data_IF_181420362876
#
_entry.id   IF_181420362876
#
_cell.length_a   1.000
_cell.length_b   1.000
_cell.length_c   1.000
_cell.angle_alpha   90.00
_cell.angle_beta   90.00
_cell.angle_gamma   90.00
#
_symmetry.space_group_name_H-M   'P 1'
#
loop_
_entity.id
_entity.type
_entity.pdbx_description
1 polymer ?
#
# COMPACT_ATOMS: atom_id res chain seq x y z
N UNK A 1 57.14 15.00 35.84
CA UNK A 1 58.22 14.83 36.72
C UNK A 1 59.29 15.39 35.67
N UNK A 2 59.71 16.54 36.15
CA UNK A 2 60.90 17.19 35.53
C UNK A 2 62.41 17.04 35.91
N UNK A 3 62.93 16.45 35.16
CA UNK A 3 64.07 16.24 35.30
C UNK A 3 64.90 17.26 35.03
N UNK A 4 65.77 17.92 35.61
CA UNK A 4 67.26 18.47 35.37
C UNK A 4 68.39 18.18 35.14
N UNK A 5 69.06 18.18 33.98
CA UNK A 5 70.18 17.56 33.84
C UNK A 5 71.11 18.54 33.94
N UNK A 6 72.25 19.01 34.98
CA UNK A 6 73.26 20.18 35.31
C UNK A 6 74.57 19.44 34.34
N UNK A 7 74.24 20.48 32.98
CA UNK A 7 76.12 20.18 32.26
C UNK A 7 76.56 20.99 32.99
N UNK A 8 77.82 19.90 33.52
CA UNK A 8 79.28 20.69 34.61
C UNK A 8 80.35 20.96 32.86
N UNK A 9 80.45 22.04 32.74
CA UNK A 9 81.95 22.68 31.94
C UNK A 9 82.99 22.61 32.61
N UNK A 10 83.67 21.36 32.15
CA UNK A 10 85.64 21.24 32.44
C UNK A 10 85.85 22.48 31.97
N UNK A 11 86.86 23.55 32.46
CA UNK A 11 87.64 24.41 31.33
C UNK A 11 89.05 23.70 31.97
N UNK A 12 89.73 23.02 30.81
CA UNK A 12 91.06 23.01 30.53
C UNK A 12 92.07 24.31 29.97
N UNK A 13 92.91 25.09 31.31
CA UNK A 13 93.98 25.60 30.94
C UNK A 13 94.99 25.33 30.42
N UNK A 14 95.47 25.25 29.10
CA UNK A 14 96.85 24.91 28.35
C UNK A 14 97.88 25.90 28.71
N UNK A 15 98.75 25.88 29.64
CA UNK A 15 99.72 26.79 29.64
C UNK A 15 101.16 26.35 28.66
N UNK A 16 100.77 27.47 27.94
CA UNK A 16 101.64 27.56 26.56
C UNK A 16 103.08 28.29 26.83
N UNK A 17 104.24 27.10 27.07
CA UNK A 17 105.19 27.46 27.40
C UNK A 17 106.15 28.26 26.14
N UNK A 18 106.69 29.74 26.44
CA UNK A 18 107.69 30.31 25.22
C UNK A 18 109.09 30.14 25.38
N UNK A 19 109.77 29.22 24.35
CA UNK A 19 110.56 29.01 24.12
C UNK A 19 111.40 30.04 23.17
N UNK A 20 112.11 30.73 23.36
CA UNK A 20 113.21 31.39 21.95
C UNK A 20 114.25 30.53 22.06
N UNK A 21 114.76 30.77 20.29
CA UNK A 21 115.31 30.36 20.00
C UNK A 21 116.83 31.41 20.06
N UNK A 22 118.11 30.66 20.36
CA UNK A 22 119.08 31.70 20.28
C UNK A 22 119.65 31.53 19.02
N UNK A 23 120.29 32.92 18.42
CA UNK A 23 120.65 33.49 16.87
C UNK A 23 121.67 33.12 17.23
N UNK A 24 122.50 31.92 16.29
CA UNK A 24 123.48 31.71 15.56
C UNK A 24 123.67 32.52 14.10
N UNK A 25 124.57 33.47 14.22
CA UNK A 25 124.82 33.94 12.73
C UNK A 25 126.58 33.68 12.30
N UNK A 26 125.86 32.45 11.74
CA UNK A 26 127.00 31.76 10.39
C UNK A 26 126.87 32.49 9.32
N UNK A 27 127.99 33.09 8.58
CA UNK A 27 128.16 33.54 7.39
C UNK A 27 127.39 33.02 6.08
N UNK A 28 125.87 32.90 6.23
CA UNK A 28 125.78 32.25 4.70
C UNK A 28 125.99 32.88 3.82
N UNK A 29 126.26 32.55 3.15
CA UNK A 29 126.63 32.70 1.58
C UNK A 29 125.08 33.23 1.38
N UNK A 30 124.91 34.97 0.68
CA UNK A 30 124.07 35.55 -0.07
C UNK A 30 122.82 34.52 -1.34
N UNK A 31 123.76 33.46 -1.37
CA UNK A 31 122.65 32.70 -2.47
C UNK A 31 122.00 31.44 -1.34
N UNK A 32 122.40 31.11 -0.05
CA UNK A 32 122.11 30.43 0.54
C UNK A 32 120.79 30.58 1.50
N UNK A 33 120.66 31.85 2.12
CA UNK A 33 120.01 32.73 2.63
C UNK A 33 118.88 32.96 1.47
N UNK A 34 119.04 33.18 -0.03
CA UNK A 34 118.15 33.32 -0.78
C UNK A 34 117.44 31.89 -1.17
N UNK A 35 117.72 30.22 -1.00
CA UNK A 35 117.56 29.49 -0.91
C UNK A 35 116.62 28.93 -0.04
N UNK A 36 116.58 29.34 1.71
CA UNK A 36 115.76 29.05 2.48
C UNK A 36 114.98 29.57 2.57
N UNK A 37 114.80 31.34 2.30
CA UNK A 37 113.90 32.09 2.07
C UNK A 37 112.60 31.38 0.91
N UNK A 38 113.37 30.99 -0.41
CA UNK A 38 112.21 30.27 -1.27
C UNK A 38 111.86 28.97 -0.38
N UNK A 39 112.30 28.55 -0.27
CA UNK A 39 112.25 27.03 0.71
C UNK A 39 110.91 27.16 2.03
N UNK A 40 111.01 28.60 2.31
CA UNK A 40 110.09 29.16 3.76
C UNK A 40 108.51 29.56 2.88
N UNK A 41 109.14 30.31 1.74
CA UNK A 41 108.03 30.75 1.21
C UNK A 41 106.89 29.79 0.13
N UNK A 42 107.90 28.71 -0.07
CA UNK A 42 107.22 26.89 -0.74
C UNK A 42 106.42 26.75 0.70
N UNK A 43 106.78 26.48 1.47
CA UNK A 43 106.45 25.63 3.05
C UNK A 43 104.97 26.90 3.37
N UNK A 44 105.31 27.83 3.38
CA UNK A 44 104.17 28.70 3.86
C UNK A 44 102.73 28.53 2.72
N UNK A 45 103.76 28.77 1.43
CA UNK A 45 102.82 28.49 0.35
C UNK A 45 101.25 27.07 0.60
N UNK A 46 102.38 25.63 0.50
CA UNK A 46 101.75 25.13 0.87
C UNK A 46 100.94 24.80 2.28
N UNK A 47 101.24 25.33 3.53
CA UNK A 47 100.53 25.34 4.71
C UNK A 47 98.89 26.08 4.60
N UNK A 48 99.36 27.37 3.33
CA UNK A 48 97.84 28.44 3.25
C UNK A 48 97.04 27.43 2.28
N UNK A 49 97.71 26.46 1.89
CA UNK A 49 97.13 25.59 0.01
C UNK A 49 96.36 24.35 1.06
N UNK A 50 96.83 23.93 2.28
CA UNK A 50 96.29 23.10 3.08
C UNK A 50 95.08 23.60 4.15
N UNK A 51 95.05 24.77 4.92
CA UNK A 51 94.18 25.54 5.46
C UNK A 51 93.19 25.94 4.81
N UNK A 52 93.60 26.24 3.46
CA UNK A 52 91.99 26.92 2.52
C UNK A 52 91.04 25.58 2.06
N UNK A 53 91.99 24.02 2.02
CA UNK A 53 91.51 22.91 1.67
C UNK A 53 90.53 22.16 2.95
N UNK A 54 91.33 22.48 3.93
CA UNK A 54 90.37 22.33 5.37
C UNK A 54 89.12 23.18 5.46
N UNK A 55 89.02 24.35 5.25
CA UNK A 55 88.38 25.50 5.32
C UNK A 55 87.41 25.08 4.50
N UNK A 56 87.27 24.59 3.42
CA UNK A 56 86.24 24.16 1.99
C UNK A 56 85.80 23.06 2.60
N UNK A 57 86.27 22.04 3.17
CA UNK A 57 85.92 20.55 3.39
C UNK A 57 84.99 20.60 4.50
N UNK A 58 85.12 22.17 5.41
CA UNK A 58 84.75 21.69 6.74
C UNK A 58 83.04 22.42 6.15
N UNK A 59 82.96 23.23 5.62
CA UNK A 59 82.14 24.22 4.92
C UNK A 59 81.23 23.56 3.59
N UNK A 60 81.84 22.03 3.27
CA UNK A 60 80.90 21.18 2.58
C UNK A 60 80.12 20.63 3.36
N UNK A 61 81.24 19.47 4.37
CA UNK A 61 80.50 19.32 5.41
C UNK A 61 78.91 19.86 6.27
N UNK A 62 79.40 20.92 6.35
CA UNK A 62 78.43 21.81 7.42
C UNK A 62 77.07 21.75 6.57
N UNK A 63 77.15 22.69 4.95
CA UNK A 63 76.10 22.15 4.10
C UNK A 63 75.28 21.55 3.87
N UNK A 64 76.27 20.08 3.88
CA UNK A 64 75.86 18.41 3.91
C UNK A 64 74.49 18.46 4.89
N UNK A 65 75.27 18.64 6.34
CA UNK A 65 74.67 18.82 7.40
C UNK A 65 73.32 19.09 7.43
N UNK A 66 73.28 20.63 7.07
CA UNK A 66 71.91 21.72 6.78
C UNK A 66 71.04 21.39 5.94
N UNK A 67 71.48 20.67 4.69
CA UNK A 67 70.83 19.78 3.50
C UNK A 67 69.59 18.41 4.17
N UNK A 68 70.79 17.85 5.13
CA UNK A 68 70.00 16.13 5.76
C UNK A 68 69.26 17.07 6.77
N UNK A 69 69.02 17.86 7.31
CA UNK A 69 68.42 18.30 8.79
C UNK A 69 67.29 19.04 7.95
N UNK A 70 67.13 20.07 7.08
CA UNK A 70 66.02 20.52 6.39
C UNK A 70 65.00 19.39 5.83
N UNK A 71 65.73 17.91 5.04
CA UNK A 71 64.85 16.66 4.19
C UNK A 71 64.31 16.26 5.61
N UNK A 72 65.17 15.97 7.02
CA UNK A 72 64.57 15.41 8.03
C UNK A 72 63.59 16.48 8.40
N UNK A 73 63.84 17.56 8.55
CA UNK A 73 62.27 18.47 8.82
C UNK A 73 60.93 18.35 8.10
N UNK A 74 61.52 18.20 6.40
CA UNK A 74 60.33 18.31 5.98
C UNK A 74 59.77 16.43 5.78
N UNK A 75 60.66 16.04 5.88
CA UNK A 75 59.88 14.37 6.49
C UNK A 75 59.10 14.51 7.44
N UNK A 76 59.51 15.27 8.39
CA UNK A 76 58.60 15.19 9.65
C UNK A 76 57.17 16.06 9.32
N UNK A 77 57.10 16.79 8.85
CA UNK A 77 55.72 17.79 8.51
C UNK A 77 55.25 17.25 7.75
N UNK A 78 55.66 16.24 6.77
CA UNK A 78 54.89 15.49 5.68
C UNK A 78 54.33 14.39 6.71
N UNK A 79 54.87 13.96 7.30
CA UNK A 79 54.28 12.78 8.28
C UNK A 79 53.04 13.40 9.15
N UNK A 80 53.17 14.30 10.17
CA UNK A 80 52.36 14.89 10.79
C UNK A 80 51.33 15.51 9.93
N UNK A 81 51.26 16.01 8.34
CA UNK A 81 50.21 15.84 7.53
C UNK A 81 49.29 14.49 7.56
N UNK A 82 49.67 13.58 7.29
CA UNK A 82 49.77 12.20 7.48
C UNK A 82 48.68 11.97 8.62
N UNK A 83 49.29 11.93 9.47
CA UNK A 83 48.66 11.69 10.78
C UNK A 83 47.44 12.55 10.84
N UNK A 84 47.50 13.90 10.80
CA UNK A 84 46.11 14.78 10.75
C UNK A 84 45.29 14.26 9.99
N UNK A 85 45.02 13.93 8.34
CA UNK A 85 44.22 13.39 8.05
C UNK A 85 44.04 11.68 8.13
N UNK A 86 44.06 10.94 8.80
CA UNK A 86 44.27 9.37 9.50
C UNK A 86 43.43 10.07 10.40
N UNK A 87 43.43 10.71 11.31
CA UNK A 87 42.44 11.48 12.42
C UNK A 87 41.41 12.03 11.58
N UNK A 88 41.32 12.84 10.66
CA UNK A 88 40.27 13.07 10.46
C UNK A 88 39.41 12.05 9.08
N UNK A 89 39.96 10.99 8.64
CA UNK A 89 39.35 9.66 8.56
C UNK A 89 38.65 9.18 9.56
N UNK A 90 39.54 9.01 10.38
CA UNK A 90 38.78 7.78 11.46
C UNK A 90 37.80 8.72 11.84
N UNK A 91 37.40 9.82 12.53
CA UNK A 91 36.41 11.17 12.68
C UNK A 91 35.00 11.01 11.96
N UNK A 92 35.75 10.69 10.64
CA UNK A 92 34.42 10.83 9.15
C UNK A 92 33.67 9.64 9.69
N UNK A 93 34.84 8.18 9.98
CA UNK A 93 34.24 6.88 9.82
C UNK A 93 33.38 7.02 10.97
N UNK A 94 33.38 7.31 12.15
CA UNK A 94 33.12 7.21 13.11
C UNK A 94 31.42 7.94 13.20
N UNK A 95 31.22 9.47 12.60
CA UNK A 95 30.37 10.38 12.14
C UNK A 95 29.66 9.20 11.46
N UNK A 96 30.00 8.67 10.46
CA UNK A 96 29.25 7.54 9.28
C UNK A 96 28.74 6.37 9.97
N UNK A 97 29.28 6.06 11.10
CA UNK A 97 28.60 5.09 11.51
C UNK A 97 27.44 5.22 12.82
N UNK A 98 27.66 6.50 13.61
CA UNK A 98 26.62 7.24 14.28
C UNK A 98 25.39 7.48 13.44
N UNK A 99 25.68 7.89 12.06
CA UNK A 99 24.39 8.39 11.42
C UNK A 99 23.56 7.14 10.85
N UNK A 100 24.49 6.14 10.26
CA UNK A 100 23.51 4.45 9.81
C UNK A 100 23.08 3.96 11.21
N UNK A 101 23.97 4.35 12.60
CA UNK A 101 23.17 3.50 13.78
C UNK A 101 21.66 4.44 14.28
N UNK A 102 21.58 5.95 13.29
CA UNK A 102 20.41 6.63 14.45
C UNK A 102 19.58 5.83 13.05
N UNK A 103 19.84 6.41 11.69
CA UNK A 103 19.01 5.10 10.95
C UNK A 103 18.00 3.97 11.23
N UNK A 104 19.16 3.20 11.14
CA UNK A 104 18.35 1.89 11.70
C UNK A 104 17.38 2.08 13.01
N UNK A 105 17.70 3.16 13.82
CA UNK A 105 16.77 3.38 15.19
C UNK A 105 15.46 3.76 14.93
N UNK A 106 15.72 4.96 13.87
CA UNK A 106 14.66 5.69 13.46
C UNK A 106 13.50 4.54 12.64
N UNK A 107 14.27 3.62 11.96
CA UNK A 107 13.33 2.84 10.86
C UNK A 107 12.68 1.26 12.22
N UNK A 108 13.49 1.29 13.20
CA UNK A 108 13.01 0.28 14.53
C UNK A 108 11.85 1.09 14.81
N UNK A 109 11.15 2.32 15.00
CA UNK A 109 10.79 3.31 15.55
C UNK A 109 9.61 2.78 14.63
N UNK A 110 9.86 2.95 13.15
CA UNK A 110 8.78 3.31 12.64
C UNK A 110 8.02 1.89 12.48
N UNK A 111 8.87 0.90 12.21
CA UNK A 111 8.67 -0.60 12.60
C UNK A 111 7.32 -1.15 14.04
N UNK A 112 7.75 -0.68 14.73
CA UNK A 112 6.80 -0.24 15.99
C UNK A 112 5.83 0.24 16.03
N UNK A 113 5.80 1.24 15.23
CA UNK A 113 4.42 2.12 15.16
C UNK A 113 3.85 1.67 14.20
N UNK A 114 4.03 1.45 13.06
CA UNK A 114 3.14 0.63 12.08
C UNK A 114 2.30 -1.03 12.49
N UNK A 115 3.11 -1.86 13.75
CA UNK A 115 2.66 -2.75 14.39
C UNK A 115 1.48 -2.50 15.20
N UNK A 116 2.04 -1.48 15.85
CA UNK A 116 0.67 -0.70 16.97
C UNK A 116 -0.45 -0.44 16.34
N UNK A 117 -0.13 0.34 15.02
CA UNK A 117 -1.48 0.92 14.33
C UNK A 117 -2.29 -0.48 13.59
N UNK A 118 -1.41 -1.68 12.98
CA UNK A 118 -2.17 -2.50 13.14
C UNK A 118 -2.50 -3.30 13.25
N UNK A 119 -2.14 -3.83 15.13
CA UNK A 119 -3.05 -4.21 15.96
C UNK A 119 -4.09 -3.39 16.28
N UNK A 120 -4.29 -1.84 16.37
CA UNK A 120 -5.64 -1.13 16.84
C UNK A 120 -6.30 -1.64 15.77
N UNK A 121 -5.63 -1.84 14.56
CA UNK A 121 -6.86 -1.71 13.45
C UNK A 121 -7.74 -3.02 13.23
N UNK A 122 -6.93 -4.63 13.52
CA UNK A 122 -7.01 -5.77 14.22
C UNK A 122 -8.18 -5.30 15.55
N UNK A 123 -8.01 -4.44 16.32
CA UNK A 123 -9.16 -4.72 17.38
C UNK A 123 -10.24 -3.74 17.09
N UNK A 124 -10.24 -2.73 16.25
CA UNK A 124 -11.37 -2.15 15.85
C UNK A 124 -12.08 -3.34 14.91
N UNK A 125 -11.87 -3.73 14.02
CA UNK A 125 -12.83 -5.11 12.89
C UNK A 125 -13.03 -5.84 13.90
N UNK A 126 -12.24 -6.17 15.01
CA UNK A 126 -12.81 -7.02 16.01
C UNK A 126 -14.07 -6.69 17.18
N UNK A 127 -14.21 -5.22 17.12
CA UNK A 127 -15.45 -4.15 18.00
C UNK A 127 -16.51 -4.00 16.72
N UNK A 128 -16.37 -4.07 15.31
CA UNK A 128 -16.89 -3.88 14.05
C UNK A 128 -17.31 -5.09 13.79
N UNK A 129 -16.81 -6.31 13.92
CA UNK A 129 -17.97 -6.95 13.41
C UNK A 129 -19.42 -7.11 13.77
N UNK A 130 -20.07 -7.08 12.98
CA UNK A 130 -21.73 -6.75 13.19
C UNK A 130 -21.83 -8.56 13.92
N UNK A 131 -22.85 -8.16 15.68
CA UNK A 131 -23.03 -9.22 16.43
C UNK A 131 -23.66 -10.76 15.27
N UNK A 132 -22.50 -11.78 15.36
CA UNK A 132 -22.72 -12.87 14.25
C UNK A 132 -24.38 -12.76 14.45
N UNK A 133 -25.26 -13.02 13.54
CA UNK A 133 -26.46 -12.73 13.83
C UNK A 133 -26.14 -14.21 14.65
N UNK A 134 -26.25 -15.21 15.72
CA UNK A 134 -25.88 -16.61 16.00
C UNK A 134 -27.17 -16.93 15.40
N UNK A 135 -27.70 -18.05 14.20
CA UNK A 135 -28.50 -18.84 14.01
C UNK A 135 -28.25 -19.97 14.97
N UNK A 136 -28.66 -19.75 16.17
CA UNK A 136 -28.05 -20.55 17.32
C UNK A 136 -28.40 -22.01 16.78
N UNK A 137 -27.20 -22.71 16.11
CA UNK A 137 -27.02 -24.11 15.59
C UNK A 137 -27.92 -24.74 14.24
N UNK A 138 -28.45 -23.48 13.90
CA UNK A 138 -29.52 -23.98 12.46
C UNK A 138 -28.67 -24.31 11.84
N UNK A 139 -29.25 -25.48 10.82
CA UNK A 139 -28.48 -25.90 9.35
C UNK A 139 -28.77 -24.75 8.66
N UNK A 140 -27.54 -25.04 7.40
CA UNK A 140 -27.85 -24.08 6.25
C UNK A 140 -29.37 -24.64 5.55
N UNK A 141 -30.01 -23.59 5.10
CA UNK A 141 -31.22 -23.73 4.62
C UNK A 141 -32.29 -23.84 5.89
N UNK A 142 -32.40 -23.97 6.82
CA UNK A 142 -33.62 -23.63 8.30
C UNK A 142 -33.15 -22.49 8.43
N UNK A 143 -34.92 -21.85 8.70
CA UNK A 143 -34.78 -20.19 9.00
C UNK A 143 -35.08 -20.18 10.69
N UNK A 144 -35.31 -21.38 11.26
CA UNK A 144 -36.03 -20.51 12.46
C UNK A 144 -35.03 -21.65 13.23
N UNK A 145 -34.70 -21.96 14.52
CA UNK A 145 -34.06 -22.62 15.43
C UNK A 145 -35.03 -23.61 16.40
N UNK A 146 -36.70 -22.72 16.29
CA UNK A 146 -37.50 -22.91 17.19
C UNK A 146 -38.81 -23.88 16.81
N UNK A 147 -38.79 -23.68 15.08
CA UNK A 147 -40.08 -24.00 14.66
C UNK A 147 -40.01 -25.26 13.85
N UNK A 148 -40.70 -25.91 13.75
CA UNK A 148 -40.69 -27.31 12.62
C UNK A 148 -41.42 -26.93 11.64
N UNK A 149 -40.99 -26.67 10.44
CA UNK A 149 -41.28 -26.33 9.04
C UNK A 149 -40.47 -26.41 7.95
N UNK A 150 -41.55 -26.50 6.49
CA UNK A 150 -40.86 -26.49 5.98
C UNK A 150 -39.79 -25.68 4.82
N UNK A 151 -38.61 -25.46 4.70
CA UNK A 151 -37.94 -24.45 4.43
C UNK A 151 -37.23 -24.89 2.59
N UNK A 152 -37.50 -23.88 1.97
CA UNK A 152 -36.86 -23.98 0.56
C UNK A 152 -34.93 -24.33 0.80
N UNK A 153 -33.90 -24.88 0.24
CA UNK A 153 -33.23 -24.91 -0.05
C UNK A 153 -32.75 -23.52 -0.41
N UNK A 154 -32.19 -22.61 0.00
CA UNK A 154 -31.18 -21.16 -0.56
C UNK A 154 -30.97 -21.25 -1.80
N UNK A 155 -29.90 -22.01 -2.72
CA UNK A 155 -29.48 -22.45 -3.38
C UNK A 155 -30.31 -23.56 -4.57
N UNK A 156 -30.61 -24.24 -4.53
CA UNK A 156 -31.79 -24.86 -5.58
C UNK A 156 -33.23 -24.73 -4.87
N UNK A 157 -34.11 -24.34 -5.82
CA UNK A 157 -35.41 -24.18 -5.22
C UNK A 157 -36.50 -25.69 -6.02
N UNK A 158 -35.53 -26.63 -6.29
CA UNK A 158 -36.01 -27.88 -6.81
C UNK A 158 -36.39 -28.49 -5.57
N UNK A 159 -35.51 -28.12 -4.41
CA UNK A 159 -35.32 -29.31 -3.17
C UNK A 159 -35.54 -28.11 -1.49
N UNK A 160 -36.99 -28.70 -0.88
CA UNK A 160 -37.08 -28.43 0.36
C UNK A 160 -36.83 -29.24 1.34
N UNK A 161 -36.30 -28.83 2.55
CA UNK A 161 -35.78 -29.14 3.87
C UNK A 161 -36.88 -29.07 4.78
N UNK A 162 -37.08 -29.95 5.44
CA UNK A 162 -38.13 -30.44 6.56
C UNK A 162 -37.09 -30.28 7.75
N UNK A 163 -37.17 -29.27 8.42
CA UNK A 163 -36.66 -28.64 9.29
C UNK A 163 -37.38 -28.93 10.83
N UNK A 164 -36.56 -29.36 11.91
CA UNK A 164 -37.09 -29.49 13.44
C UNK A 164 -36.54 -28.98 13.90
N UNK A 165 -36.99 -27.89 15.04
CA UNK A 165 -35.70 -27.25 15.65
C UNK A 165 -34.31 -26.94 15.30
N UNK A 166 -34.50 -25.69 14.09
CA UNK A 166 -33.30 -25.57 13.23
C UNK A 166 -32.64 -26.57 12.31
N UNK A 167 -32.81 -27.72 12.98
CA UNK A 167 -32.31 -29.06 12.19
C UNK A 167 -32.65 -29.95 11.29
N UNK A 168 -32.34 -29.74 9.85
CA UNK A 168 -32.65 -30.21 8.75
C UNK A 168 -32.93 -32.03 8.95
N UNK A 169 -34.01 -32.48 9.42
CA UNK A 169 -34.35 -33.75 8.77
C UNK A 169 -34.27 -34.56 7.63
N UNK A 170 -34.83 -34.05 6.95
CA UNK A 170 -35.37 -34.69 4.87
C UNK A 170 -35.35 -33.46 4.48
N UNK A 171 -35.01 -33.70 3.11
CA UNK A 171 -34.55 -32.98 1.82
C UNK A 171 -35.91 -33.69 1.15
N UNK A 172 -36.66 -33.35 0.72
CA UNK A 172 -37.48 -33.67 -0.48
C UNK A 172 -37.42 -32.74 -1.97
N UNK A 173 -36.61 -33.41 -2.75
CA UNK A 173 -36.20 -33.30 -4.13
C UNK A 173 -37.80 -33.21 -5.33
N UNK A 174 -38.62 -31.76 -5.66
CA UNK A 174 -39.44 -31.41 -6.72
C UNK A 174 -39.86 -32.61 -7.65
N UNK A 175 -38.65 -32.96 -8.36
CA UNK A 175 -38.04 -33.64 -9.57
C UNK A 175 -37.93 -32.63 -10.24
N UNK A 176 -37.10 -32.63 -11.36
CA UNK A 176 -36.41 -32.14 -12.24
C UNK A 176 -37.00 -30.96 -12.96
N UNK A 177 -38.27 -31.10 -13.09
CA UNK A 177 -39.23 -29.90 -13.78
C UNK A 177 -39.94 -29.45 -13.00
N UNK A 178 -39.84 -29.55 -11.63
CA UNK A 178 -40.87 -28.12 -10.40
C UNK A 178 -40.07 -27.67 -9.38
N UNK A 179 -40.38 -26.81 -9.19
CA UNK A 179 -39.93 -25.94 -8.05
C UNK A 179 -40.77 -25.98 -6.93
N UNK A 180 -40.25 -26.24 -5.78
CA UNK A 180 -40.70 -25.84 -4.45
C UNK A 180 -42.09 -24.82 -4.05
N UNK A 181 -42.88 -24.42 -4.23
CA UNK A 181 -43.04 -22.87 -3.58
C UNK A 181 -43.46 -22.91 -2.32
N UNK A 182 -43.04 -21.64 -1.45
CA UNK A 182 -43.06 -21.44 -0.16
C UNK A 182 -44.66 -21.09 0.28
N UNK A 183 -45.10 -19.82 -1.18
CA UNK A 183 -46.72 -19.56 -0.73
C UNK A 183 -47.50 -21.20 -1.05
N UNK A 184 -47.17 -22.18 -1.95
CA UNK A 184 -48.18 -23.20 -1.93
C UNK A 184 -48.28 -24.13 -1.01
N UNK A 185 -46.72 -24.30 -0.68
CA UNK A 185 -46.45 -25.39 0.37
C UNK A 185 -46.32 -26.85 0.09
N UNK A 186 -46.28 -26.86 -1.64
CA UNK A 186 -45.95 -27.91 -2.24
C UNK A 186 -44.93 -27.77 -3.55
N UNK A 187 -44.83 -28.81 -4.71
CA UNK A 187 -43.76 -28.82 -5.59
C UNK A 187 -45.23 -28.09 -6.95
N UNK A 188 -45.02 -27.03 -7.49
CA UNK A 188 -45.00 -26.35 -8.51
C UNK A 188 -44.72 -26.09 -9.84
N UNK A 189 -45.01 -25.83 -10.79
CA UNK A 189 -44.69 -26.17 -12.11
C UNK A 189 -43.70 -24.44 -12.41
N UNK A 190 -42.57 -24.58 -12.69
CA UNK A 190 -41.92 -23.09 -12.83
C UNK A 190 -42.63 -21.85 -13.66
N UNK A 191 -42.35 -21.00 -13.60
CA UNK A 191 -43.23 -19.49 -13.97
C UNK A 191 -44.62 -19.90 -13.62
N UNK A 192 -45.23 -20.46 -13.27
CA UNK A 192 -46.95 -20.77 -12.68
C UNK A 192 -47.81 -19.31 -11.11
N UNK A 193 -48.08 -19.56 -11.41
CA UNK A 193 -48.46 -18.17 -9.99
C UNK A 193 -48.38 -18.38 -8.68
N UNK A 194 -47.97 -19.53 -8.67
CA UNK A 194 -47.61 -20.44 -7.38
C UNK A 194 -45.81 -20.47 -7.26
N UNK A 195 -45.56 -20.08 -8.29
CA UNK A 195 -43.68 -20.14 -8.32
C UNK A 195 -43.22 -18.99 -7.75
N UNK A 196 -42.97 -18.90 -6.50
CA UNK A 196 -42.37 -17.98 -5.79
C UNK A 196 -40.85 -17.84 -5.23
N UNK A 197 -40.24 -19.05 -6.57
CA UNK A 197 -38.61 -19.14 -6.53
C UNK A 197 -37.74 -17.89 -7.14
N UNK A 198 -38.64 -17.87 -8.82
CA UNK A 198 -38.03 -17.15 -9.28
C UNK A 198 -39.01 -15.13 -9.68
N UNK A 199 -39.68 -15.99 -8.81
CA UNK A 199 -40.50 -14.63 -8.44
C UNK A 199 -39.97 -13.86 -7.29
N UNK A 200 -39.99 -12.55 -7.34
CA UNK A 200 -39.29 -11.19 -6.32
C UNK A 200 -40.51 -11.59 -5.33
N UNK A 201 -40.38 -11.88 -4.50
CA UNK A 201 -41.95 -12.01 -3.21
C UNK A 201 -41.24 -10.39 -2.88
N UNK A 202 -42.12 -9.60 -3.28
CA UNK A 202 -42.31 -8.27 -2.84
C UNK A 202 -42.18 -7.91 -1.41
N UNK A 203 -41.32 -7.38 -0.44
CA UNK A 203 -41.71 -7.15 0.50
C UNK A 203 -42.56 -6.40 1.29
N UNK A 204 -43.51 -6.87 1.94
CA UNK A 204 -44.86 -6.63 2.54
C UNK A 204 -44.99 -4.91 2.70
N UNK A 205 -45.93 -4.60 1.39
CA UNK A 205 -46.12 -3.17 2.02
C UNK A 205 -47.31 -2.51 1.99
N UNK A 206 -47.14 -1.89 3.71
CA UNK A 206 -48.88 -2.11 4.48
C UNK A 206 -49.50 -0.48 3.78
N UNK A 207 -50.30 -1.00 3.80
CA UNK A 207 -51.30 0.29 3.08
C UNK A 207 -51.17 0.89 1.49
N UNK A 208 -50.62 -0.40 1.03
CA UNK A 208 -50.10 -0.11 -0.68
C UNK A 208 -51.46 0.12 -1.54
N UNK A 209 -51.75 1.44 -2.13
CA UNK A 209 -52.55 2.20 -3.15
C UNK A 209 -53.28 1.16 -3.96
N UNK A 210 -52.33 -0.13 -4.52
CA UNK A 210 -52.78 -0.98 -5.26
C UNK A 210 -54.04 -2.34 -4.83
N UNK A 211 -54.16 -1.85 -3.09
CA UNK A 211 -55.10 -2.98 -2.72
C UNK A 211 -56.21 -2.34 -1.79
N UNK A 212 -56.26 -0.62 -2.52
CA UNK A 212 -57.15 0.00 -2.27
C UNK A 212 -58.79 -0.13 -2.76
N UNK A 213 -59.08 -1.07 -3.62
CA UNK A 213 -60.15 -1.22 -4.22
C UNK A 213 -60.45 -2.96 -3.47
N UNK A 214 -59.45 -3.38 -3.12
CA UNK A 214 -59.87 -4.49 -3.20
C UNK A 214 -58.80 -5.38 -1.76
N UNK A 215 -58.84 -4.61 -0.47
CA UNK A 215 -58.23 -4.83 0.41
C UNK A 215 -57.95 -6.36 0.84
N UNK A 216 -58.64 -7.56 0.66
CA UNK A 216 -58.11 -8.77 0.93
C UNK A 216 -58.38 -9.44 -0.32
N UNK A 217 -57.73 -9.57 -1.16
CA UNK A 217 -58.09 -10.65 -2.61
C UNK A 217 -57.22 -10.24 -3.21
N UNK A 218 -57.34 -10.18 -4.72
CA UNK A 218 -56.50 -10.29 -6.46
C UNK A 218 -56.66 -8.82 -7.09
N UNK A 219 -55.64 -7.82 -6.77
CA UNK A 219 -55.42 -6.37 -7.22
C UNK A 219 -54.74 -6.83 -9.01
N UNK A 220 -54.78 -5.83 -9.81
CA UNK A 220 -54.16 -5.79 -10.79
C UNK A 220 -53.02 -4.30 -10.27
N UNK A 221 -51.69 -4.97 -11.47
CA UNK A 221 -51.09 -3.49 -11.17
C UNK A 221 -51.31 -2.49 -12.15
N UNK A 222 -50.98 -1.63 -11.32
CA UNK A 222 -51.59 -0.15 -12.16
C UNK A 222 -50.77 0.32 -13.47
N UNK A 223 -49.44 -0.22 -13.39
CA UNK A 223 -48.40 0.35 -14.30
C UNK A 223 -47.97 -1.18 -15.15
N UNK A 224 -48.55 -2.38 -14.86
CA UNK A 224 -48.91 -3.16 -15.83
C UNK A 224 -49.28 -4.44 -15.88
N UNK A 225 -50.49 -4.86 -16.67
CA UNK A 225 -51.96 -5.41 -17.05
C UNK A 225 -51.25 -6.77 -16.82
N UNK A 226 -49.76 -7.05 -17.50
CA UNK A 226 -50.02 -8.45 -17.16
C UNK A 226 -48.92 -8.98 -15.67
N UNK A 227 -49.36 -8.24 -14.51
CA UNK A 227 -49.26 -7.96 -13.36
C UNK A 227 -50.25 -7.71 -12.13
N UNK A 228 -50.59 -8.40 -11.04
CA UNK A 228 -50.84 -8.77 -10.18
C UNK A 228 -50.82 -8.85 -8.83
N UNK A 229 -51.14 -8.15 -7.82
CA UNK A 229 -50.94 -8.11 -6.48
C UNK A 229 -51.85 -8.62 -5.34
N UNK A 230 -51.36 -9.52 -4.71
CA UNK A 230 -52.24 -10.08 -3.76
C UNK A 230 -52.29 -9.42 -2.49
N UNK A 231 -53.63 -8.79 -2.01
CA UNK A 231 -53.33 -7.81 -0.93
C UNK A 231 -53.88 -8.92 0.18
N UNK A 232 -53.68 -8.88 1.73
CA UNK A 232 -54.03 -8.77 2.89
C UNK A 232 -54.40 -7.96 3.71
N UNK A 233 -55.69 -7.25 3.90
CA UNK A 233 -55.59 -5.78 4.65
C UNK A 233 -55.06 -4.66 4.68
N UNK A 234 -55.20 -4.57 3.38
CA UNK A 234 -54.58 -3.35 2.54
C UNK A 234 -53.08 -3.58 2.21
N UNK A 235 -52.38 -4.83 2.67
CA UNK A 235 -50.97 -5.01 2.29
C UNK A 235 -50.88 -5.82 1.27
N UNK A 236 -49.79 -5.60 0.59
CA UNK A 236 -49.42 -6.29 -0.87
C UNK A 236 -48.57 -7.16 0.07
N UNK A 237 -48.80 -8.55 -0.20
CA UNK A 237 -48.45 -9.84 0.30
C UNK A 237 -47.65 -10.66 -0.87
N UNK A 238 -48.04 -10.06 -2.18
CA UNK A 238 -47.47 -10.97 -3.30
C UNK A 238 -47.72 -10.06 -4.89
N UNK A 239 -46.30 -9.97 -4.96
CA UNK A 239 -47.06 -9.55 -6.68
C UNK A 239 -46.28 -10.47 -7.72
N UNK A 240 -47.33 -10.93 -8.70
CA UNK A 240 -47.06 -11.86 -9.31
C UNK A 240 -47.54 -11.68 -10.80
N UNK A 241 -46.86 -11.96 -11.56
CA UNK A 241 -46.83 -11.77 -13.32
C UNK A 241 -47.27 -13.07 -14.01
N UNK A 242 -48.70 -12.42 -14.94
CA UNK A 242 -49.08 -13.70 -15.42
C UNK A 242 -48.11 -14.17 -16.61
N UNK A 243 -48.46 -15.20 -17.04
CA UNK A 243 -47.89 -15.84 -18.02
C UNK A 243 -47.97 -15.32 -19.43
N UNK A 244 -47.15 -15.58 -20.14
CA UNK A 244 -47.24 -14.96 -21.74
C UNK A 244 -48.04 -15.30 -22.52
N UNK A 245 -48.86 -13.86 -22.99
CA UNK A 245 -49.98 -13.58 -23.65
C UNK A 245 -51.00 -14.17 -22.56
N UNK A 246 -50.84 -13.29 -21.51
CA UNK A 246 -52.08 -13.24 -20.62
C UNK A 246 -52.27 -12.42 -19.64
N UNK A 247 -53.53 -11.96 -19.53
CA UNK A 247 -53.58 -10.30 -18.55
C UNK A 247 -54.43 -10.80 -17.30
N UNK A 248 -54.27 -10.15 -16.46
CA UNK A 248 -55.26 -10.19 -15.20
C UNK A 248 -56.36 -9.96 -15.14
N UNK A 249 -57.62 -11.15 -15.31
CA UNK A 249 -58.97 -10.22 -15.32
C UNK A 249 -59.33 -10.41 -13.77
N UNK A 250 -59.84 -8.89 -13.39
CA UNK A 250 -60.38 -9.18 -11.96
C UNK A 250 -61.40 -9.60 -11.78
N UNK A 251 -62.30 -9.87 -12.89
CA UNK A 251 -64.03 -10.56 -12.69
C UNK A 251 -63.70 -11.83 -12.48
N UNK A 252 -62.66 -12.34 -12.70
CA UNK A 252 -62.35 -13.79 -12.33
C UNK A 252 -61.18 -14.52 -11.43
N UNK A 253 -60.39 -12.92 -11.13
CA UNK A 253 -58.98 -13.08 -10.39
C UNK A 253 -58.08 -14.23 -10.91
N UNK A 254 -57.96 -14.21 -12.06
CA UNK A 254 -57.01 -15.11 -13.11
C UNK A 254 -56.83 -14.51 -14.37
N UNK A 255 -55.43 -15.27 -14.85
CA UNK A 255 -54.72 -14.70 -16.10
C UNK A 255 -55.62 -15.27 -16.60
N UNK A 256 -56.21 -14.33 -18.22
CA UNK A 256 -57.21 -14.63 -19.12
C UNK A 256 -56.13 -14.46 -20.66
N UNK A 257 -56.36 -15.41 -21.74
CA UNK A 257 -55.62 -14.92 -22.79
C UNK A 257 -56.71 -13.89 -23.34
N UNK A 258 -55.27 -13.01 -23.79
CA UNK A 258 -55.76 -11.92 -24.52
C UNK A 258 -56.61 -11.79 -25.31
N UNK A 259 -56.85 -12.92 -26.24
CA UNK A 259 -57.14 -13.42 -27.47
C UNK A 259 -58.69 -13.16 -27.30
N UNK A 260 -59.20 -13.69 -26.05
CA UNK A 260 -60.46 -13.53 -26.21
C UNK A 260 -61.54 -12.31 -25.99
N UNK A 261 -61.21 -11.16 -25.83
CA UNK A 261 -61.84 -9.87 -25.86
C UNK A 261 -61.82 -8.61 -27.03
N UNK A 262 -61.39 -9.61 -28.60
CA UNK A 262 -61.44 -8.65 -29.37
C UNK A 262 -62.89 -9.39 -30.18
N UNK A 263 -63.95 -9.15 -29.68
CA UNK A 263 -65.42 -9.08 -30.23
C UNK A 263 -65.22 -8.43 -31.68
N UNK A 264 -65.39 -8.55 -32.85
CA UNK A 264 -65.37 -7.53 -33.85
C UNK A 264 -66.16 -6.48 -33.71
N UNK A 265 -65.83 -5.24 -33.69
CA UNK A 265 -66.02 -4.43 -33.99
C UNK A 265 -66.11 -4.03 -35.44
N UNK A 266 -67.35 -4.48 -36.34
CA UNK A 266 -67.76 -4.00 -37.42
C UNK A 266 -67.38 -3.23 -38.47
N UNK A 267 -66.65 -3.57 -39.66
CA UNK A 267 -66.25 -2.47 -40.29
C UNK A 267 -67.38 -1.93 -40.69
N UNK A 268 -66.94 -0.64 -40.36
CA UNK A 268 -68.08 0.62 -41.26
C UNK A 268 -66.73 2.41 -41.60
N UNK A 269 -67.22 2.77 -42.67
CA UNK A 269 -65.65 3.10 -43.37
C UNK A 269 -65.50 4.36 -43.29
N UNK A 270 -64.43 4.73 -43.73
CA UNK A 270 -62.94 5.65 -44.03
C UNK A 270 -64.36 7.74 -43.60
N UNK A 271 -63.77 7.89 -42.66
CA UNK A 271 -63.49 9.69 -43.04
C UNK A 271 -62.30 9.80 -42.05
N UNK A 272 -61.49 10.02 -43.15
CA UNK A 272 -60.07 10.81 -42.70
C UNK A 272 -60.58 11.91 -41.54
N UNK A 273 -59.31 11.63 -40.25
CA UNK A 273 -59.56 12.53 -38.91
C UNK A 273 -57.85 12.43 -38.86
N UNK A 274 -57.16 13.08 -39.35
CA UNK A 274 -55.95 13.51 -39.37
C UNK A 274 -55.42 13.42 -37.72
N UNK A 275 -54.10 12.86 -37.75
CA UNK A 275 -53.12 12.42 -36.74
C UNK A 275 -52.83 13.83 -35.40
N UNK A 276 -53.82 13.33 -34.52
CA UNK A 276 -53.15 14.53 -33.02
C UNK A 276 -52.94 13.30 -32.09
N UNK A 277 -50.98 13.28 -32.29
CA UNK A 277 -50.31 12.71 -31.06
C UNK A 277 -50.86 11.67 -29.78
N UNK A 278 -50.72 10.67 -30.31
CA UNK A 278 -51.38 9.46 -28.97
C UNK A 278 -50.76 10.78 -27.80
N UNK A 279 -51.62 10.36 -26.61
CA UNK A 279 -51.32 11.16 -25.08
C UNK A 279 -50.28 9.56 -25.07
N UNK A 280 -49.29 9.61 -24.08
CA UNK A 280 -48.63 8.54 -23.66
C UNK A 280 -49.50 8.53 -22.17
N UNK A 281 -49.79 7.69 -22.27
CA UNK A 281 -50.99 7.09 -20.59
C UNK A 281 -49.66 6.85 -19.90
N UNK A 282 -49.08 7.64 -19.07
CA UNK A 282 -48.49 6.98 -17.82
C UNK A 282 -48.77 6.09 -16.87
N UNK A 283 -50.03 5.83 -16.89
CA UNK A 283 -50.51 4.44 -16.37
C UNK A 283 -51.55 3.64 -16.82
N UNK A 284 -50.99 2.18 -17.62
CA UNK A 284 -52.43 1.68 -18.46
C UNK A 284 -53.56 1.33 -18.12
N UNK A 285 -53.63 1.39 -16.56
CA UNK A 285 -54.56 0.33 -16.20
C UNK A 285 -54.88 0.90 -15.09
N UNK A 286 -55.09 2.51 -14.80
CA UNK A 286 -55.16 3.18 -13.62
C UNK A 286 -56.96 4.02 -13.75
N UNK A 287 -57.82 3.21 -13.03
CA UNK A 287 -59.19 3.18 -13.21
C UNK A 287 -60.08 2.75 -13.98
N UNK A 288 -59.44 1.86 -14.78
CA UNK A 288 -60.54 1.04 -14.89
C UNK A 288 -60.87 0.03 -13.71
N UNK A 289 -62.00 -0.93 -13.55
CA UNK A 289 -62.50 -2.06 -12.73
C UNK A 289 -61.60 -3.24 -13.26
N UNK A 290 -61.32 -3.46 -14.45
CA UNK A 290 -60.94 -4.59 -15.03
C UNK A 290 -59.70 -3.61 -16.22
N UNK A 291 -58.55 -4.72 -15.82
CA UNK A 291 -57.19 -4.44 -16.63
C UNK A 291 -57.66 -4.09 -18.12
N UNK A 292 -59.05 -3.93 -18.97
CA UNK A 292 -59.17 -3.57 -19.89
C UNK A 292 -58.30 -3.01 -21.18
N UNK A 293 -57.31 -2.16 -20.84
CA UNK A 293 -57.12 -0.89 -21.42
C UNK A 293 -55.85 -1.23 -22.70
N UNK A 294 -55.89 -1.03 -23.62
CA UNK A 294 -55.02 -1.11 -25.04
C UNK A 294 -53.84 0.03 -24.14
N UNK A 295 -52.74 -0.75 -24.47
CA UNK A 295 -51.48 0.13 -24.38
C UNK A 295 -51.11 0.70 -25.53
N UNK A 296 -51.51 2.66 -26.00
CA UNK A 296 -51.39 2.81 -27.42
C UNK A 296 -49.51 2.54 -27.64
N UNK A 297 -48.93 2.44 -26.57
CA UNK A 297 -46.85 2.80 -26.94
C UNK A 297 -46.13 1.30 -27.05
N UNK A 298 -46.78 0.32 -26.90
CA UNK A 298 -46.22 -1.34 -26.52
C UNK A 298 -47.70 -2.24 -27.16
N UNK A 299 -47.83 -2.27 -28.21
CA UNK A 299 -48.60 -3.37 -29.02
C UNK A 299 -48.29 -4.44 -29.30
N UNK A 300 -47.29 -5.55 -28.75
CA UNK A 300 -46.15 -6.36 -28.92
C UNK A 300 -46.10 -7.16 -27.78
N UNK A 301 -47.07 -7.12 -26.30
CA UNK A 301 -47.49 -8.55 -25.90
C UNK A 301 -48.71 -7.82 -25.43
N UNK A 302 -49.73 -8.72 -25.93
CA UNK A 302 -51.31 -8.10 -26.53
C UNK A 302 -51.47 -8.42 -25.07
#
# INVERSE_FOLDING_TARGET
MQSSYISLVLVVCVQQSSTQPALFQSGISRRQQQLLLQQQLQQQGFQQQQQQQQQTNEQSELSEQQQQLFLQQQQYQQLQRQLQEQRQRQKQQQELQRLQEQRRLQEQQRRQQQEKEQQQQQQRQQQQAPPAMDNFGADPGCKDPWTTEWTRDPEDCTMVHFCIQGKQQWTINCNDTRVWSNVGHACVEPMSQWDDCNQVMTTPTLNDVRCANEPNGMNPDPANCAQFVACVNMTVVATMECPTNTLFSTRNSTCTSATFYLQPYVLFPTYFLTATASPIVDKPCEGTSNGDVEDPSHCGRF
#
